data_IF_415472273618
#
_entry.id   IF_415472273618
#
_cell.length_a   1.000
_cell.length_b   1.000
_cell.length_c   1.000
_cell.angle_alpha   90.00
_cell.angle_beta   90.00
_cell.angle_gamma   90.00
#
_symmetry.space_group_name_H-M   'P 1'
#
loop_
_entity.id
_entity.type
_entity.pdbx_description
1 polymer ?
#
# COMPACT_ATOMS: atom_id res chain seq x y z
N UNK A 1 0.79 20.90 -9.94
CA UNK A 1 2.16 21.25 -9.91
C UNK A 1 2.69 20.37 -10.85
N UNK A 2 4.07 20.64 -11.09
CA UNK A 2 5.57 20.14 -12.23
C UNK A 2 6.51 20.35 -11.44
N UNK A 3 7.55 19.01 -11.41
CA UNK A 3 7.98 18.78 -10.78
C UNK A 3 9.21 17.65 -11.84
N UNK A 4 10.42 18.09 -12.11
CA UNK A 4 11.39 17.12 -13.04
C UNK A 4 10.89 16.72 -14.33
N UNK A 5 10.17 16.90 -15.04
CA UNK A 5 9.35 16.74 -16.23
C UNK A 5 7.84 15.84 -15.39
N UNK A 6 7.61 16.00 -14.32
CA UNK A 6 6.49 14.77 -14.13
C UNK A 6 5.00 16.54 -13.80
N UNK A 7 3.99 15.59 -14.45
CA UNK A 7 3.09 16.48 -14.17
C UNK A 7 1.68 16.00 -13.01
N UNK A 8 1.91 16.66 -12.44
CA UNK A 8 0.72 16.10 -10.92
C UNK A 8 -0.30 16.92 -10.94
N UNK A 9 -1.75 15.92 -11.33
CA UNK A 9 -2.64 16.50 -11.34
C UNK A 9 -3.70 15.85 -9.65
N UNK A 10 -3.93 16.79 -8.84
CA UNK A 10 -4.50 16.93 -7.83
C UNK A 10 -5.92 16.75 -8.16
N UNK A 11 -6.77 15.95 -7.11
CA UNK A 11 -8.14 16.00 -6.83
C UNK A 11 -8.97 15.46 -7.82
N UNK A 12 -8.28 14.44 -8.60
CA UNK A 12 -9.17 13.54 -9.73
C UNK A 12 -9.12 12.23 -9.32
N UNK A 13 -10.12 11.64 -9.25
CA UNK A 13 -10.31 10.20 -9.47
C UNK A 13 -10.66 9.37 -10.32
N UNK A 14 -9.72 8.17 -10.68
CA UNK A 14 -9.48 7.59 -11.88
C UNK A 14 -10.76 7.05 -11.79
N UNK A 15 -11.73 6.64 -13.14
CA UNK A 15 -13.05 5.78 -12.83
C UNK A 15 -12.82 4.94 -14.08
N UNK A 16 -12.19 4.82 -14.85
CA UNK A 16 -11.95 4.10 -15.93
C UNK A 16 -11.01 4.29 -16.92
N UNK A 17 -10.74 3.44 -18.19
CA UNK A 17 -9.85 3.03 -19.06
C UNK A 17 -10.70 3.12 -20.53
N UNK A 18 -9.56 3.31 -21.29
CA UNK A 18 -9.70 2.74 -22.58
C UNK A 18 -8.31 2.02 -23.28
N UNK A 19 -9.28 0.75 -24.20
CA UNK A 19 -7.66 0.59 -25.22
C UNK A 19 -7.81 0.84 -26.27
N UNK A 20 -6.77 0.32 -26.77
CA UNK A 20 -6.33 0.72 -28.23
C UNK A 20 -6.61 -0.79 -28.72
N UNK A 21 -7.45 -0.82 -30.00
CA UNK A 21 -8.03 -1.62 -30.16
C UNK A 21 -6.79 -3.18 -31.41
N UNK A 22 -6.10 -2.07 -31.61
CA UNK A 22 -4.83 -3.03 -31.90
C UNK A 22 -3.68 -3.75 -31.31
N UNK A 23 -3.48 -3.01 -30.26
CA UNK A 23 -2.36 -3.39 -29.51
C UNK A 23 -3.11 -4.04 -28.40
N UNK A 24 -4.26 -4.03 -27.82
CA UNK A 24 -4.81 -4.51 -26.82
C UNK A 24 -3.89 -4.00 -25.47
N UNK A 25 -3.63 -2.83 -25.63
CA UNK A 25 -2.91 -2.13 -24.36
C UNK A 25 -3.83 -1.36 -23.97
N UNK A 26 -3.83 -0.08 -23.19
CA UNK A 26 -4.17 1.05 -22.23
C UNK A 26 -3.76 2.21 -23.11
N UNK A 27 -4.83 2.71 -23.78
CA UNK A 27 -4.14 4.13 -24.72
C UNK A 27 -4.58 5.06 -23.55
N UNK A 28 -5.85 5.24 -22.89
CA UNK A 28 -5.85 6.17 -21.78
C UNK A 28 -6.96 5.87 -20.42
N UNK A 29 -6.75 6.94 -19.35
CA UNK A 29 -6.92 6.83 -18.30
C UNK A 29 -7.96 7.76 -18.10
N UNK A 30 -9.32 7.42 -17.64
CA UNK A 30 -10.63 8.40 -17.63
C UNK A 30 -10.35 9.12 -15.73
N UNK A 31 -10.59 10.31 -15.74
CA UNK A 31 -10.71 11.14 -14.57
C UNK A 31 -11.56 11.81 -14.41
N UNK A 32 -12.71 10.90 -13.65
CA UNK A 32 -13.84 11.87 -13.93
C UNK A 32 -14.63 12.40 -14.87
N UNK A 33 -14.28 13.98 -15.24
CA UNK A 33 -14.59 14.45 -16.39
C UNK A 33 -13.43 14.58 -17.68
N UNK A 34 -12.27 14.09 -17.38
CA UNK A 34 -11.29 14.03 -18.34
C UNK A 34 -10.47 12.62 -18.60
N UNK A 35 -10.26 13.13 -19.67
CA UNK A 35 -9.25 11.79 -20.22
C UNK A 35 -7.84 12.00 -20.52
N UNK A 36 -6.86 11.26 -20.21
CA UNK A 36 -5.40 11.45 -20.26
C UNK A 36 -4.79 10.74 -20.85
N UNK A 37 -3.72 10.40 -22.24
CA UNK A 37 -3.37 9.73 -22.89
C UNK A 37 -2.23 8.88 -22.48
N UNK A 38 -2.07 8.19 -22.40
CA UNK A 38 -0.85 7.65 -21.68
C UNK A 38 -0.25 5.74 -22.17
N UNK A 39 0.61 6.08 -22.93
CA UNK A 39 1.53 4.50 -23.13
C UNK A 39 1.41 3.55 -22.03
N UNK A 40 1.81 3.97 -20.96
CA UNK A 40 1.69 2.96 -19.97
C UNK A 40 1.10 3.28 -18.58
N UNK A 41 -0.02 2.75 -17.85
CA UNK A 41 -0.13 2.88 -16.49
C UNK A 41 0.18 1.87 -15.31
N UNK A 42 0.74 2.64 -14.41
CA UNK A 42 0.81 2.08 -12.99
C UNK A 42 -0.13 2.62 -12.59
N UNK A 43 -1.14 1.69 -11.59
CA UNK A 43 -1.87 1.81 -10.37
C UNK A 43 -1.24 1.81 -9.02
N UNK A 44 -0.78 2.67 -8.60
CA UNK A 44 -0.11 2.71 -7.24
C UNK A 44 -0.92 2.99 -5.74
N UNK A 45 -2.26 2.10 -6.51
CA UNK A 45 -3.32 2.84 -5.47
C UNK A 45 -3.21 1.59 -4.16
N UNK A 46 -4.30 1.89 -3.31
CA UNK A 46 -4.60 0.68 -2.42
C UNK A 46 -5.33 -0.49 -2.95
N UNK A 47 -5.42 -1.79 -2.58
CA UNK A 47 -6.50 -2.73 -2.80
C UNK A 47 -7.91 -2.36 -2.87
N UNK A 48 -8.30 -2.11 -2.27
CA UNK A 48 -9.96 -1.14 -1.96
C UNK A 48 -10.15 -0.15 -3.68
N UNK A 49 -9.68 0.54 -3.65
CA UNK A 49 -9.49 1.12 -4.90
C UNK A 49 -9.57 0.29 -6.05
N UNK A 50 -8.38 -0.47 -6.08
CA UNK A 50 -8.12 -1.29 -7.35
C UNK A 50 -9.49 -2.32 -7.27
N UNK A 51 -10.20 -3.07 -6.08
CA UNK A 51 -11.51 -3.35 -6.14
C UNK A 51 -12.74 -2.71 -6.67
N UNK A 52 -12.40 -1.52 -6.33
CA UNK A 52 -13.75 -0.44 -6.73
C UNK A 52 -13.41 -0.59 -8.19
N UNK A 53 -12.51 -0.15 -9.09
CA UNK A 53 -11.89 0.22 -10.46
C UNK A 53 -12.29 -1.01 -11.09
N UNK A 54 -12.10 -2.51 -10.78
CA UNK A 54 -12.15 -3.49 -11.03
C UNK A 54 -13.79 -4.29 -11.20
N UNK A 55 -14.70 -3.50 -10.19
CA UNK A 55 -16.27 -3.46 -10.22
C UNK A 55 -16.66 -2.98 -11.12
N UNK A 56 -16.33 -1.29 -11.22
CA UNK A 56 -17.26 -0.48 -11.84
C UNK A 56 -16.75 -0.07 -13.08
N UNK A 57 -15.49 0.00 -13.63
CA UNK A 57 -14.44 0.29 -14.63
C UNK A 57 -15.63 -0.96 -15.61
N UNK A 58 -16.01 -0.51 -17.18
CA UNK A 58 -16.31 -0.83 -17.87
C UNK A 58 -15.25 -2.01 -18.87
N UNK A 59 -14.16 -1.14 -18.72
CA UNK A 59 -12.85 -1.74 -19.07
C UNK A 59 -12.33 -2.85 -18.15
N UNK A 60 -11.73 -2.57 -16.69
CA UNK A 60 -11.32 -3.38 -16.10
C UNK A 60 -11.82 -5.12 -16.33
N UNK A 61 -13.37 -4.51 -15.63
CA UNK A 61 -14.43 -5.86 -15.01
C UNK A 61 -14.52 -6.74 -16.17
N UNK A 62 -13.61 -6.54 -17.38
CA UNK A 62 -13.78 -7.43 -18.78
C UNK A 62 -12.69 -8.52 -18.70
N UNK A 63 -11.78 -7.99 -17.79
CA UNK A 63 -10.28 -8.60 -17.71
C UNK A 63 -10.00 -9.76 -16.43
N UNK A 64 -9.78 -10.89 -16.64
CA UNK A 64 -9.28 -11.97 -15.30
C UNK A 64 -8.74 -11.55 -14.66
N UNK A 65 -7.49 -10.89 -14.91
CA UNK A 65 -6.49 -10.33 -13.90
C UNK A 65 -7.08 -9.30 -12.76
N UNK A 66 -7.74 -8.34 -13.46
CA UNK A 66 -8.32 -7.29 -12.56
C UNK A 66 -9.31 -8.45 -11.80
N UNK A 67 -10.47 -8.96 -12.35
CA UNK A 67 -11.16 -9.58 -11.51
C UNK A 67 -10.67 -10.33 -10.41
N UNK A 68 -9.30 -11.30 -10.17
CA UNK A 68 -8.70 -11.71 -9.48
C UNK A 68 -8.54 -11.02 -8.05
N UNK A 69 -8.51 -9.79 -8.38
CA UNK A 69 -7.90 -8.85 -7.11
C UNK A 69 -9.12 -8.60 -6.05
N UNK A 70 -10.68 -9.13 -6.77
CA UNK A 70 -11.62 -9.69 -5.91
C UNK A 70 -11.51 -10.21 -4.79
N UNK A 71 -10.62 -11.20 -5.19
CA UNK A 71 -10.29 -12.34 -3.92
C UNK A 71 -9.19 -11.94 -2.76
N UNK A 72 -8.93 -10.72 -2.66
CA UNK A 72 -8.03 -9.92 -1.82
C UNK A 72 -8.34 -9.64 -0.99
N UNK A 73 -7.94 -9.75 0.38
CA UNK A 73 -8.92 -9.13 1.61
C UNK A 73 -7.53 -8.21 2.19
N UNK A 74 -8.25 -7.00 2.76
CA UNK A 74 -7.06 -6.63 4.08
C UNK A 74 -7.05 -6.81 5.32
N UNK A 75 -5.74 -6.61 5.79
CA UNK A 75 -6.53 -7.14 7.33
C UNK A 75 -5.43 -6.16 8.24
N UNK A 76 -6.06 -6.13 9.14
CA UNK A 76 -6.47 -5.09 10.23
C UNK A 76 -4.78 -5.11 10.66
N UNK A 77 -4.28 -3.54 10.81
CA UNK A 77 -2.74 -3.48 11.03
C UNK A 77 -2.30 -1.97 12.04
N UNK A 78 -2.00 -2.42 13.03
CA UNK A 78 -1.62 -0.81 13.88
C UNK A 78 0.08 -1.39 14.31
N UNK A 79 0.84 -0.40 13.72
CA UNK A 79 2.25 0.11 13.63
C UNK A 79 2.57 1.00 14.98
N UNK A 80 3.31 0.78 15.79
CA UNK A 80 3.96 1.94 16.70
C UNK A 80 5.67 1.67 16.64
N UNK A 81 5.56 3.46 16.38
CA UNK A 81 7.76 3.33 16.43
C UNK A 81 7.85 3.92 18.10
N UNK A 82 9.26 3.02 18.66
CA UNK A 82 9.65 3.51 19.52
C UNK A 82 10.80 3.64 19.40
N UNK A 83 11.04 5.11 20.02
CA UNK A 83 12.69 5.61 20.26
C UNK A 83 13.30 5.27 21.33
N UNK A 84 13.93 4.15 21.88
CA UNK A 84 14.64 4.08 22.74
C UNK A 84 15.78 5.14 23.21
N UNK A 85 16.14 4.95 24.65
CA UNK A 85 16.90 6.28 25.49
C UNK A 85 18.22 5.82 24.86
N UNK A 86 18.66 4.84 24.16
CA UNK A 86 20.14 4.22 23.64
C UNK A 86 20.46 3.01 22.47
N UNK A 87 21.34 3.30 21.90
CA UNK A 87 21.71 2.20 21.19
C UNK A 87 21.88 0.76 21.33
N UNK A 88 20.67 -0.11 21.31
CA UNK A 88 20.42 -1.51 21.59
C UNK A 88 21.00 -2.34 20.55
N UNK A 89 21.66 -3.36 20.50
CA UNK A 89 22.19 -4.32 19.65
C UNK A 89 20.92 -5.25 19.81
N UNK A 90 20.15 -5.24 18.31
CA UNK A 90 18.85 -6.15 17.80
C UNK A 90 19.91 -6.86 17.07
N UNK A 91 20.08 -8.52 17.26
CA UNK A 91 20.35 -9.66 15.87
C UNK A 91 19.76 -9.55 14.47
N UNK A 92 18.44 -9.10 14.68
CA UNK A 92 17.91 -8.99 13.05
C UNK A 92 17.13 -7.89 13.17
N UNK A 93 17.10 -7.63 11.78
CA UNK A 93 16.78 -6.24 11.15
C UNK A 93 15.43 -6.49 11.13
N UNK A 94 14.68 -7.72 11.20
CA UNK A 94 13.46 -7.98 11.24
C UNK A 94 13.21 -9.18 12.16
N UNK A 95 11.99 -9.23 12.68
CA UNK A 95 12.30 -10.06 14.36
C UNK A 95 10.31 -10.30 14.23
N UNK A 96 9.77 -11.72 13.57
CA UNK A 96 8.68 -12.23 13.56
C UNK A 96 8.54 -12.90 14.81
N UNK A 97 7.13 -12.40 15.23
CA UNK A 97 6.85 -12.99 16.61
C UNK A 97 5.34 -13.34 16.78
N UNK A 98 5.34 -15.26 16.78
CA UNK A 98 4.47 -15.64 16.40
C UNK A 98 3.53 -16.22 17.70
N UNK A 99 2.43 -15.49 18.01
CA UNK A 99 1.46 -16.10 19.17
C UNK A 99 1.45 -17.61 18.94
N UNK A 100 0.83 -18.33 20.06
CA UNK A 100 0.73 -19.66 19.59
C UNK A 100 -0.75 -20.45 19.78
N UNK A 101 -1.72 -18.67 19.98
CA UNK A 101 -2.90 -18.68 19.96
C UNK A 101 -3.72 -17.89 18.36
N UNK A 102 -4.46 -18.45 17.91
CA UNK A 102 -4.92 -17.62 16.57
C UNK A 102 -4.74 -15.86 16.89
N UNK A 103 -4.58 -15.67 17.94
CA UNK A 103 -5.24 -14.24 18.15
C UNK A 103 -4.21 -12.99 17.95
N UNK A 104 -3.48 -12.88 17.04
CA UNK A 104 -2.56 -11.98 16.28
C UNK A 104 -0.86 -12.16 16.75
N UNK A 105 -0.42 -12.54 15.90
CA UNK A 105 1.21 -12.31 15.57
C UNK A 105 1.73 -10.54 14.78
N UNK A 106 3.00 -10.68 15.64
CA UNK A 106 3.44 -9.31 15.11
C UNK A 106 4.83 -9.53 14.70
N UNK A 107 5.47 -8.38 14.23
CA UNK A 107 7.23 -8.13 13.62
C UNK A 107 7.31 -6.63 14.24
N UNK A 108 8.38 -6.98 14.60
CA UNK A 108 9.50 -5.23 14.78
C UNK A 108 10.28 -5.41 13.99
N UNK A 109 10.87 -4.34 13.85
CA UNK A 109 12.18 -3.67 12.64
C UNK A 109 12.95 -2.96 13.36
N UNK A 110 13.83 -3.52 13.32
CA UNK A 110 15.14 -2.70 13.66
C UNK A 110 15.23 -1.09 12.54
N UNK A 111 14.61 -0.23 12.03
CA UNK A 111 14.95 0.43 11.53
C UNK A 111 16.25 1.18 11.16
N UNK A 112 17.12 1.24 12.29
CA UNK A 112 18.38 1.74 11.97
C UNK A 112 19.18 0.68 10.78
N UNK A 113 18.92 -0.40 10.70
CA UNK A 113 19.48 -1.06 9.85
C UNK A 113 18.45 -1.54 8.07
N UNK A 114 17.62 -1.00 8.39
CA UNK A 114 16.22 -1.05 7.24
C UNK A 114 16.08 0.06 6.25
N UNK A 115 16.16 1.30 7.34
CA UNK A 115 16.03 2.87 6.61
C UNK A 115 17.36 3.89 6.82
N UNK A 116 17.67 4.01 5.71
CA UNK A 116 19.15 5.30 5.72
C UNK A 116 18.80 6.59 7.14
N UNK A 117 17.61 6.73 6.64
CA UNK A 117 17.07 8.22 7.69
C UNK A 117 17.38 7.60 9.12
N UNK A 118 17.06 6.39 9.35
CA UNK A 118 17.46 6.23 10.95
C UNK A 118 19.15 5.39 10.95
N UNK A 119 19.65 5.54 10.38
CA UNK A 119 20.86 4.57 10.08
C UNK A 119 22.01 5.22 10.86
N UNK A 120 22.11 6.57 11.17
CA UNK A 120 22.91 7.39 12.00
C UNK A 120 22.43 7.93 13.32
N UNK A 121 21.30 7.30 13.83
CA UNK A 121 20.65 7.73 15.15
C UNK A 121 21.77 7.24 16.22
N UNK A 122 21.66 8.23 17.30
CA UNK A 122 22.38 7.92 18.08
C UNK A 122 21.68 6.80 19.02
N UNK A 123 20.33 6.63 18.82
CA UNK A 123 19.31 5.79 19.37
C UNK A 123 18.91 4.90 18.46
N UNK A 124 18.16 3.24 18.97
CA UNK A 124 17.38 2.54 18.44
C UNK A 124 16.29 3.17 18.02
N UNK A 125 16.04 3.04 16.66
CA UNK A 125 14.19 3.08 16.53
C UNK A 125 13.67 1.49 15.91
N UNK A 126 12.65 1.21 16.35
CA UNK A 126 11.97 -0.41 16.34
C UNK A 126 10.55 0.17 16.07
N UNK A 127 10.07 -0.15 14.66
CA UNK A 127 8.77 -0.19 14.47
C UNK A 127 7.96 -1.69 14.62
N UNK A 128 7.01 -1.72 15.83
CA UNK A 128 6.03 -3.00 16.15
C UNK A 128 4.94 -2.89 14.95
N UNK A 129 4.80 -3.79 14.86
CA UNK A 129 3.54 -3.85 13.71
C UNK A 129 2.60 -5.50 14.19
N UNK A 130 1.21 -5.08 14.47
CA UNK A 130 0.61 -5.56 14.96
C UNK A 130 -1.06 -6.26 13.92
N UNK A 131 -0.42 -7.66 13.44
CA UNK A 131 -1.78 -7.96 12.80
C UNK A 131 -2.88 -8.44 12.89
N UNK A 132 -3.98 -8.22 12.23
CA UNK A 132 -5.08 -8.84 12.75
C UNK A 132 -5.66 -7.96 14.32
N UNK A 133 -5.19 -6.50 14.23
CA UNK A 133 -4.93 -6.19 15.36
C UNK A 133 -6.52 -5.34 15.68
N UNK A 134 -7.51 -5.83 15.16
CA UNK A 134 -8.49 -5.75 15.33
C UNK A 134 -9.38 -5.59 16.94
N UNK A 135 -8.53 -6.88 17.63
CA UNK A 135 -8.97 -6.62 19.09
C UNK A 135 -7.87 -5.91 20.02
N UNK A 136 -6.61 -5.44 19.25
CA UNK A 136 -6.17 -4.52 20.21
C UNK A 136 -6.44 -3.19 20.13
N UNK A 137 -7.01 -2.38 19.27
CA UNK A 137 -7.99 -1.30 18.30
C UNK A 137 -9.33 -1.69 19.26
N UNK A 138 -9.47 -1.74 20.70
CA UNK A 138 -10.71 -1.11 21.49
C UNK A 138 -11.33 -0.11 21.21
N UNK A 139 -12.20 -0.33 19.96
CA UNK A 139 -13.18 0.88 19.70
C UNK A 139 -14.47 1.40 20.36
N UNK A 140 -13.83 1.59 21.89
CA UNK A 140 -14.65 1.69 22.72
C UNK A 140 -15.89 2.31 22.03
N UNK A 141 -16.81 2.49 21.61
CA UNK A 141 -18.40 3.83 21.48
C UNK A 141 -18.53 4.00 22.06
#
# INVERSE_FOLDING_TARGET
MSMKGCRFVDRKKVIDFSYDDKTGCISDVICDNETYKADAVILAVGTSTIQELAKKSATLSTREEFLKVLNLTASDLVSTKLWLDKKIRIPFARNVCSSFNDSSGWTFFNLNDLFDDHRNSPVTTVQADFYHANELLSLNT
#
